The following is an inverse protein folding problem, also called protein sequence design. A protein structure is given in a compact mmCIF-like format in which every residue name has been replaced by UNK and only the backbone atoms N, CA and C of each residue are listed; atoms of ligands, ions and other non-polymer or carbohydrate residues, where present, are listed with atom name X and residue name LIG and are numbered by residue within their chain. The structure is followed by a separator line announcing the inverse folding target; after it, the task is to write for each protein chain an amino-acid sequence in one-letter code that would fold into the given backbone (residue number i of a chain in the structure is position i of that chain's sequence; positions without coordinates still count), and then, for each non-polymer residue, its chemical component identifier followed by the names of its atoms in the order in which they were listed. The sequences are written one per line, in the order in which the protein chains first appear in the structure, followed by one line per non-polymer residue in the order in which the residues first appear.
data_IF_871720593808
#
_entry.id   IF_871720593808
#
_cell.length_a   1.000
_cell.length_b   1.000
_cell.length_c   1.000
_cell.angle_alpha   90.00
_cell.angle_beta   90.00
_cell.angle_gamma   90.00
#
_symmetry.space_group_name_H-M   'P 1'
#
loop_
_entity.id
_entity.type
_entity.pdbx_description
1 polymer ?
#
# COMPACT_ATOMS: atom_id res chain seq x y z
N UNK A 1 43.90 -1.14 -40.15
CA UNK A 1 42.34 -0.49 -39.91
C UNK A 1 42.15 -1.22 -38.67
N UNK A 2 42.79 -0.37 -37.22
CA UNK A 2 42.46 -0.24 -36.26
C UNK A 2 40.79 1.05 -35.98
N UNK A 3 39.92 0.31 -35.47
CA UNK A 3 39.01 0.44 -34.95
C UNK A 3 39.01 1.04 -33.64
N UNK A 4 38.98 2.84 -33.07
CA UNK A 4 39.21 2.51 -31.59
C UNK A 4 38.15 2.45 -30.77
N UNK A 5 38.12 1.75 -30.15
CA UNK A 5 37.00 0.72 -28.74
C UNK A 5 37.14 2.53 -28.19
N UNK A 6 36.07 2.99 -28.10
CA UNK A 6 35.84 3.92 -27.25
C UNK A 6 35.60 3.42 -25.72
N UNK A 7 36.69 3.62 -25.56
CA UNK A 7 36.90 3.16 -23.81
C UNK A 7 35.82 4.03 -23.02
N UNK A 8 34.54 3.52 -22.31
CA UNK A 8 33.52 4.21 -21.81
C UNK A 8 34.61 4.53 -20.27
N UNK A 9 34.28 5.82 -19.68
CA UNK A 9 35.27 6.39 -18.59
C UNK A 9 34.79 5.02 -17.45
N UNK A 10 35.63 4.27 -17.02
CA UNK A 10 35.20 3.36 -15.78
C UNK A 10 35.70 4.86 -14.86
N UNK A 11 35.15 5.02 -14.27
CA UNK A 11 34.59 5.76 -12.62
C UNK A 11 35.60 4.90 -12.11
N UNK A 12 36.53 5.36 -11.12
CA UNK A 12 37.49 4.75 -10.30
C UNK A 12 36.28 4.64 -8.94
N UNK A 13 36.86 3.58 -8.49
CA UNK A 13 35.94 3.47 -6.93
C UNK A 13 36.22 3.96 -6.27
N UNK A 14 37.32 5.32 -6.17
CA UNK A 14 37.55 6.50 -5.28
C UNK A 14 36.69 8.04 -5.45
N UNK A 15 35.33 7.95 -6.43
CA UNK A 15 34.91 8.33 -7.16
C UNK A 15 33.93 8.25 -6.36
N UNK A 16 33.26 7.19 -6.33
CA UNK A 16 31.88 7.37 -4.88
C UNK A 16 31.71 7.35 -3.91
N UNK A 17 31.24 8.57 -3.70
CA UNK A 17 30.94 8.97 -1.90
C UNK A 17 29.80 8.10 -1.50
N UNK A 18 30.11 6.63 -0.87
CA UNK A 18 28.90 5.75 -0.16
C UNK A 18 28.63 6.61 1.35
N UNK A 19 27.73 7.32 1.16
CA UNK A 19 26.64 7.76 2.01
C UNK A 19 26.63 6.82 3.32
N UNK A 20 26.70 6.60 4.43
CA UNK A 20 26.31 5.84 5.32
C UNK A 20 24.89 6.21 5.66
N UNK A 21 23.91 5.28 4.92
CA UNK A 21 22.37 5.19 5.33
C UNK A 21 22.07 5.41 6.38
N UNK A 22 22.75 4.92 7.34
CA UNK A 22 22.44 4.59 8.40
C UNK A 22 22.16 6.32 10.02
N UNK A 23 23.24 6.70 8.74
CA UNK A 23 23.33 8.44 9.29
C UNK A 23 22.72 9.42 9.05
N UNK A 24 22.40 9.01 7.57
CA UNK A 24 21.43 10.24 6.61
C UNK A 24 19.99 10.20 7.49
N UNK A 25 19.47 11.72 7.48
CA UNK A 25 18.52 12.48 8.34
C UNK A 25 17.45 13.23 7.23
N UNK A 26 18.35 13.49 6.07
CA UNK A 26 17.49 14.33 4.76
C UNK A 26 17.26 13.27 4.49
N UNK A 27 15.61 14.08 3.67
CA UNK A 27 15.03 13.21 3.10
C UNK A 27 15.12 13.76 1.68
N UNK A 28 15.57 12.69 0.64
CA UNK A 28 16.27 13.25 -0.45
C UNK A 28 14.72 13.57 -1.55
N UNK A 29 14.85 15.40 -1.88
CA UNK A 29 13.59 15.32 -2.79
C UNK A 29 14.14 14.74 -3.91
N UNK A 30 12.91 14.21 -4.58
CA UNK A 30 12.60 13.68 -5.77
C UNK A 30 10.86 14.37 -6.64
N UNK A 31 11.24 15.35 -6.86
CA UNK A 31 9.86 16.50 -7.39
C UNK A 31 9.05 15.56 -8.65
N UNK A 32 8.16 14.91 -8.77
CA UNK A 32 7.85 15.05 -10.38
C UNK A 32 6.52 15.41 -10.75
N UNK A 33 6.85 16.61 -11.75
CA UNK A 33 6.23 17.23 -12.18
C UNK A 33 5.18 17.02 -13.04
N UNK A 34 5.24 15.49 -13.35
CA UNK A 34 4.63 15.14 -14.70
C UNK A 34 5.18 13.37 -14.94
N UNK A 35 4.11 12.55 -14.94
CA UNK A 35 3.81 11.04 -15.10
C UNK A 35 3.21 11.22 -16.53
N UNK A 36 3.91 10.56 -17.06
CA UNK A 36 2.88 11.01 -19.00
C UNK A 36 1.78 10.15 -19.07
N UNK A 37 1.57 9.20 -18.21
CA UNK A 37 0.52 8.45 -18.52
C UNK A 37 -0.55 7.67 -17.73
N UNK A 38 -0.54 8.51 -15.97
CA UNK A 38 -1.10 7.86 -14.78
C UNK A 38 -1.93 9.13 -14.56
N UNK A 39 -3.80 8.79 -14.25
CA UNK A 39 -4.78 9.53 -13.92
C UNK A 39 -4.37 9.66 -12.40
N UNK A 40 -3.83 8.49 -11.44
CA UNK A 40 -3.23 8.72 -9.91
C UNK A 40 -1.89 9.03 -10.20
N UNK A 41 -1.82 10.04 -8.88
CA UNK A 41 -0.13 10.23 -9.08
C UNK A 41 -0.11 9.62 -7.31
N UNK A 42 1.52 9.12 -7.52
CA UNK A 42 1.92 8.33 -6.08
C UNK A 42 3.01 8.80 -5.70
N UNK A 43 2.66 9.60 -4.60
CA UNK A 43 3.91 10.43 -3.87
C UNK A 43 4.50 10.27 -2.60
N UNK A 44 5.61 9.65 -2.66
CA UNK A 44 6.38 9.08 -1.86
C UNK A 44 6.79 10.40 -1.03
N UNK A 45 6.11 10.07 0.48
CA UNK A 45 6.17 11.31 1.53
C UNK A 45 7.02 10.51 2.56
N UNK A 46 7.28 9.88 2.85
CA UNK A 46 8.63 8.39 4.15
C UNK A 46 9.03 7.88 3.46
N UNK A 47 10.66 8.07 4.10
CA UNK A 47 11.59 6.64 3.62
C UNK A 47 12.11 6.42 4.67
N UNK A 48 12.83 4.93 4.70
CA UNK A 48 13.57 4.07 5.66
C UNK A 48 12.12 3.46 6.44
N UNK A 49 12.76 2.72 7.44
CA UNK A 49 11.74 2.23 8.65
C UNK A 49 12.99 1.60 9.58
N UNK A 50 11.95 1.97 10.96
CA UNK A 50 12.46 1.74 12.54
C UNK A 50 11.55 0.51 12.91
N UNK A 51 11.69 -0.56 12.48
CA UNK A 51 10.46 -1.75 12.69
C UNK A 51 11.18 -2.75 12.82
N UNK A 52 12.35 -3.24 12.44
CA UNK A 52 13.65 -4.09 12.07
C UNK A 52 12.61 -5.79 12.44
N UNK A 53 12.00 -5.93 11.46
CA UNK A 53 11.37 -7.11 11.13
C UNK A 53 12.20 -8.58 11.12
N UNK A 54 12.02 -9.30 11.58
CA UNK A 54 12.88 -10.17 11.20
C UNK A 54 13.41 -10.43 10.14
N UNK A 55 12.41 -10.50 9.17
CA UNK A 55 12.66 -11.28 7.58
C UNK A 55 13.05 -10.04 6.86
N UNK A 56 13.21 -8.68 7.05
CA UNK A 56 12.89 -7.45 6.35
C UNK A 56 14.35 -6.86 6.11
N UNK A 57 14.63 -6.41 5.27
CA UNK A 57 16.08 -5.87 4.58
C UNK A 57 16.08 -4.73 5.16
N UNK A 58 14.98 -3.76 4.96
CA UNK A 58 14.88 -2.11 4.39
C UNK A 58 15.22 -1.64 5.72
N UNK A 59 15.55 -1.74 6.58
CA UNK A 59 15.77 -0.52 8.01
C UNK A 59 17.68 -0.96 7.36
N UNK A 60 18.22 -1.94 6.79
CA UNK A 60 19.79 -2.11 6.77
C UNK A 60 19.60 -1.21 5.15
N UNK A 61 18.96 -1.26 4.04
CA UNK A 61 18.79 -0.74 2.41
C UNK A 61 19.09 0.50 2.55
N UNK A 62 17.61 1.04 3.50
CA UNK A 62 17.21 2.36 3.32
C UNK A 62 17.35 3.35 4.19
N UNK A 63 18.25 2.56 5.44
CA UNK A 63 18.43 3.61 6.70
C UNK A 63 17.11 3.76 7.55
N UNK A 64 17.20 4.79 8.45
CA UNK A 64 16.36 5.11 9.31
C UNK A 64 14.68 6.69 8.81
N UNK A 65 14.10 6.09 9.98
CA UNK A 65 13.13 7.23 9.49
C UNK A 65 13.40 8.36 8.63
N UNK A 66 12.69 9.00 7.52
CA UNK A 66 12.54 10.18 7.26
C UNK A 66 11.60 10.12 6.66
N UNK A 67 10.70 11.61 6.87
CA UNK A 67 9.71 12.29 6.22
C UNK A 67 10.26 13.91 5.55
N UNK A 68 8.98 13.63 4.50
CA UNK A 68 9.29 14.79 3.80
C UNK A 68 8.36 16.20 4.49
N UNK A 69 8.92 17.41 4.45
CA UNK A 69 8.15 18.54 4.72
C UNK A 69 6.69 18.22 4.43
N UNK A 70 5.76 19.22 5.15
CA UNK A 70 4.44 19.13 4.75
C UNK A 70 4.28 19.76 3.78
N UNK A 71 4.75 21.02 3.85
CA UNK A 71 4.83 22.00 2.90
C UNK A 71 5.45 21.94 1.42
N UNK A 72 6.84 20.94 1.26
CA UNK A 72 7.04 20.31 -0.02
C UNK A 72 6.02 19.52 -0.78
N UNK A 73 5.31 18.68 0.08
CA UNK A 73 4.02 17.85 -0.57
C UNK A 73 3.06 18.29 -0.76
N UNK A 74 2.58 19.52 -0.06
CA UNK A 74 1.34 20.26 -0.43
C UNK A 74 2.06 21.11 -1.59
N UNK A 75 3.19 21.31 -1.99
CA UNK A 75 3.14 22.34 -2.79
C UNK A 75 3.23 21.21 -4.02
N UNK A 76 4.02 20.21 -3.96
CA UNK A 76 4.12 19.28 -5.09
C UNK A 76 2.42 18.74 -5.57
N UNK A 77 1.74 18.70 -4.61
CA UNK A 77 0.03 18.12 -4.63
C UNK A 77 -0.31 19.28 -5.69
N UNK A 78 -0.53 20.52 -5.33
CA UNK A 78 -0.94 21.87 -5.90
C UNK A 78 -0.60 21.88 -7.20
N UNK A 79 0.70 21.44 -7.95
CA UNK A 79 0.91 21.29 -8.91
C UNK A 79 0.55 20.18 -10.21
N UNK A 80 0.36 19.37 -8.44
CA UNK A 80 -0.21 18.13 -9.38
C UNK A 80 -1.98 18.82 -10.00
N UNK A 81 -2.31 19.09 -9.00
CA UNK A 81 -3.33 19.31 -9.22
C UNK A 81 -3.61 20.29 -10.60
N UNK A 82 -2.89 21.13 -10.98
CA UNK A 82 -3.24 22.10 -11.87
C UNK A 82 -2.50 21.11 -13.07
N UNK A 83 -1.79 20.03 -13.24
CA UNK A 83 -2.08 19.23 -13.89
C UNK A 83 -2.93 18.22 -14.44
N UNK A 84 -3.71 18.37 -13.44
CA UNK A 84 -5.12 17.72 -14.11
C UNK A 84 -5.32 16.44 -13.15
N UNK A 85 -4.29 16.22 -12.64
CA UNK A 85 -4.83 15.02 -11.53
C UNK A 85 -5.58 15.34 -10.35
N UNK A 86 -6.48 14.13 -10.13
CA UNK A 86 -7.74 13.75 -9.58
C UNK A 86 -7.56 12.91 -8.53
N UNK A 87 -6.59 12.11 -8.21
CA UNK A 87 -6.41 11.53 -7.30
C UNK A 87 -4.75 11.21 -6.80
N UNK A 88 -4.48 11.31 -5.44
CA UNK A 88 -3.32 11.59 -4.95
C UNK A 88 -3.28 10.53 -4.28
N UNK A 89 -1.85 9.48 -4.04
CA UNK A 89 -1.81 8.36 -3.33
C UNK A 89 -0.32 8.64 -2.61
N UNK A 90 -1.10 8.66 -1.32
CA UNK A 90 0.41 8.83 -0.50
C UNK A 90 1.10 7.76 0.03
N UNK A 91 2.39 7.57 -0.16
CA UNK A 91 2.99 6.29 -0.13
C UNK A 91 4.56 6.91 1.01
N UNK A 92 4.85 5.22 1.37
CA UNK A 92 6.27 5.49 1.90
C UNK A 92 6.73 4.16 2.31
N UNK A 93 7.80 3.78 2.72
CA UNK A 93 8.65 3.15 3.02
C UNK A 93 7.27 2.49 4.16
N UNK A 94 7.29 2.99 5.16
CA UNK A 94 6.43 2.70 6.57
C UNK A 94 5.53 3.93 6.92
N UNK A 95 4.33 4.63 6.11
CA UNK A 95 3.67 5.26 6.30
C UNK A 95 3.66 6.21 7.09
N UNK A 96 3.15 5.01 8.55
CA UNK A 96 2.27 5.27 9.71
C UNK A 96 3.83 5.74 10.41
N UNK A 97 4.95 5.86 9.75
CA UNK A 97 6.23 6.51 10.62
C UNK A 97 6.21 7.89 10.46
N UNK A 98 5.24 8.30 9.44
CA UNK A 98 5.59 10.30 9.03
C UNK A 98 5.53 10.94 10.15
N UNK A 99 6.47 11.52 9.79
CA UNK A 99 6.77 12.57 10.99
C UNK A 99 7.74 12.27 12.58
N UNK A 100 7.50 10.44 12.87
CA UNK A 100 8.18 10.19 14.12
C UNK A 100 9.59 10.92 14.66
N UNK A 101 10.28 11.34 13.67
CA UNK A 101 11.63 12.08 13.94
C UNK A 101 11.58 13.53 14.53
N UNK A 102 10.40 14.02 13.94
CA UNK A 102 9.95 15.55 14.68
C UNK A 102 9.17 15.52 15.87
N UNK A 103 10.25 15.75 17.13
CA UNK A 103 9.85 15.96 18.37
C UNK A 103 10.41 17.40 18.65
N UNK A 104 9.66 17.69 19.34
CA UNK A 104 9.94 19.25 20.87
C UNK A 104 10.85 18.71 21.61
N UNK A 105 11.25 19.77 22.64
CA UNK A 105 12.11 19.26 23.28
C UNK A 105 11.44 19.14 24.54
N UNK A 106 10.12 18.51 24.73
CA UNK A 106 9.72 17.43 25.43
C UNK A 106 9.63 15.72 24.95
N UNK A 107 10.71 15.57 23.71
CA UNK A 107 10.16 14.91 23.15
C UNK A 107 8.85 13.75 22.59
N UNK A 108 7.83 14.59 22.61
CA UNK A 108 6.81 14.66 21.76
C UNK A 108 6.72 15.19 20.48
N UNK A 109 6.14 14.52 19.55
CA UNK A 109 6.03 14.45 18.28
C UNK A 109 4.99 15.75 17.72
N UNK A 110 5.51 16.20 16.88
CA UNK A 110 5.31 18.00 16.73
C UNK A 110 4.09 17.71 15.24
N UNK A 111 4.51 17.11 14.53
CA UNK A 111 3.63 16.73 12.98
C UNK A 111 3.32 15.46 12.56
N UNK A 112 2.36 14.86 12.62
CA UNK A 112 2.52 13.18 11.85
C UNK A 112 1.39 13.06 10.70
N UNK A 113 0.90 11.80 10.24
CA UNK A 113 0.56 11.55 8.81
C UNK A 113 -0.75 12.15 9.01
N UNK A 114 -1.53 12.42 10.23
CA UNK A 114 -2.67 12.87 10.26
C UNK A 114 -3.04 14.30 9.32
N UNK A 115 -2.08 15.07 9.91
CA UNK A 115 -1.56 16.54 9.87
C UNK A 115 -1.42 16.84 8.48
N UNK A 116 -0.06 15.94 7.99
CA UNK A 116 -0.36 15.85 6.37
C UNK A 116 -1.28 15.92 5.63
N UNK A 117 -2.05 14.47 6.07
CA UNK A 117 -3.82 14.31 5.45
C UNK A 117 -4.83 15.75 5.04
N UNK A 118 -4.75 16.38 6.24
CA UNK A 118 -4.95 17.18 6.44
C UNK A 118 -4.92 18.07 5.34
N UNK A 119 -3.62 18.78 5.56
CA UNK A 119 -3.42 20.00 4.57
C UNK A 119 -3.12 19.53 2.80
N UNK A 120 -2.92 18.20 2.88
CA UNK A 120 -3.48 17.33 1.18
C UNK A 120 -5.27 17.66 1.25
N UNK A 121 -5.82 17.87 1.51
CA UNK A 121 -7.18 17.58 1.74
C UNK A 121 -7.66 18.77 1.55
N UNK A 122 -7.24 19.87 1.94
CA UNK A 122 -7.53 21.67 1.89
C UNK A 122 -6.78 21.89 0.21
N UNK A 123 -5.94 20.86 -0.49
CA UNK A 123 -5.71 21.28 -1.75
C UNK A 123 -6.91 21.38 -3.19
N UNK A 124 -7.08 22.34 -3.24
CA UNK A 124 -8.04 22.17 -4.50
C UNK A 124 -7.88 21.76 -5.82
N UNK A 125 -8.43 21.02 -6.78
CA UNK A 125 -8.20 20.44 -7.69
C UNK A 125 -8.49 18.51 -7.41
N UNK A 126 -7.52 18.64 -6.28
CA UNK A 126 -7.53 17.11 -6.22
C UNK A 126 -9.21 16.74 -5.25
N UNK A 127 -9.44 15.39 -5.87
CA UNK A 127 -10.71 14.94 -5.20
C UNK A 127 -10.67 13.59 -4.77
N UNK A 128 -9.73 12.80 -4.20
CA UNK A 128 -9.82 11.47 -3.82
C UNK A 128 -7.74 11.60 -3.52
N UNK A 129 -7.91 10.94 -2.16
CA UNK A 129 -6.73 10.86 -1.37
C UNK A 129 -6.58 9.66 -0.76
N UNK A 130 -5.74 8.60 -1.29
CA UNK A 130 -5.46 7.15 -1.20
C UNK A 130 -4.61 6.89 -0.23
N UNK A 131 -4.44 6.30 0.99
CA UNK A 131 -3.22 5.75 1.31
C UNK A 131 -2.22 4.42 1.32
N UNK A 132 -1.50 4.34 1.08
CA UNK A 132 -0.30 3.15 0.78
C UNK A 132 -0.47 2.39 2.27
N UNK A 133 0.29 1.27 2.22
CA UNK A 133 0.34 0.19 3.37
C UNK A 133 0.37 1.40 4.61
N UNK A 134 -0.35 0.99 5.86
CA UNK A 134 -0.63 1.21 7.15
C UNK A 134 -0.13 0.19 8.09
N UNK A 135 0.98 0.39 9.28
CA UNK A 135 0.65 -0.18 10.22
C UNK A 135 -0.63 0.09 11.00
N UNK A 136 -0.83 -1.37 11.72
CA UNK A 136 -2.04 -1.24 12.23
C UNK A 136 -2.28 -0.27 13.42
N UNK A 137 -0.98 -0.13 14.62
CA UNK A 137 -0.99 0.57 15.55
C UNK A 137 -1.69 1.97 15.51
N UNK A 138 -1.19 2.69 14.25
CA UNK A 138 -1.71 3.80 13.59
C UNK A 138 -3.77 4.19 13.58
N UNK A 139 -4.33 3.15 13.32
CA UNK A 139 -5.21 2.52 13.51
C UNK A 139 -5.99 3.51 14.73
N UNK A 140 -5.87 4.53 15.46
CA UNK A 140 -6.43 5.09 16.50
C UNK A 140 -7.99 5.13 16.52
N UNK A 141 -9.02 5.47 17.40
CA UNK A 141 -9.95 6.05 17.25
C UNK A 141 -10.49 7.22 17.03
N UNK A 142 -9.22 8.08 17.08
CA UNK A 142 -9.09 9.77 16.88
C UNK A 142 -8.97 9.47 15.48
N UNK A 143 -7.98 8.43 15.17
CA UNK A 143 -7.11 8.58 13.60
C UNK A 143 -8.32 8.27 12.60
N UNK A 144 -9.22 7.14 12.77
CA UNK A 144 -10.50 6.65 11.97
C UNK A 144 -11.48 7.61 12.38
N UNK A 145 -11.79 8.21 13.00
CA UNK A 145 -12.86 9.42 13.20
C UNK A 145 -12.41 10.47 12.23
N UNK A 146 -11.53 11.13 12.67
CA UNK A 146 -10.98 12.41 11.81
C UNK A 146 -10.27 11.78 10.13
N UNK A 147 -10.05 10.64 10.22
CA UNK A 147 -9.93 10.41 8.27
C UNK A 147 -11.52 10.64 8.10
N UNK A 148 -12.66 9.97 8.94
CA UNK A 148 -14.15 9.31 8.19
C UNK A 148 -14.58 11.53 7.69
N UNK A 149 -14.11 12.16 8.32
CA UNK A 149 -14.49 13.61 8.42
C UNK A 149 -13.70 14.15 7.34
N UNK A 150 -13.06 13.95 6.48
CA UNK A 150 -12.31 14.01 5.27
C UNK A 150 -13.11 13.66 3.95
N UNK A 151 -14.12 13.62 3.14
CA UNK A 151 -14.63 12.80 2.08
C UNK A 151 -13.65 12.86 0.94
N UNK A 152 -12.30 13.35 0.72
CA UNK A 152 -11.34 13.09 -0.09
C UNK A 152 -10.71 11.69 0.00
N UNK A 153 -10.78 11.56 1.68
CA UNK A 153 -10.00 9.68 1.98
C UNK A 153 -10.68 9.05 1.03
N UNK A 154 -10.25 7.73 0.38
CA UNK A 154 -10.85 6.55 -0.39
C UNK A 154 -10.62 5.60 1.15
N UNK A 155 -11.88 5.20 1.02
CA UNK A 155 -12.42 4.16 2.22
C UNK A 155 -11.82 2.76 1.59
N UNK A 156 -10.67 2.69 1.53
CA UNK A 156 -9.65 1.76 1.21
C UNK A 156 -8.24 1.87 1.76
N UNK A 157 -8.08 0.87 3.10
CA UNK A 157 -7.25 0.43 3.73
C UNK A 157 -6.19 -0.78 3.88
N UNK A 158 -5.00 -0.59 3.30
CA UNK A 158 -4.28 -1.67 3.32
C UNK A 158 -3.46 -1.50 4.76
N UNK A 159 -3.84 -2.97 5.39
CA UNK A 159 -2.97 -2.63 7.07
C UNK A 159 -2.27 -4.09 7.21
N UNK A 160 -0.67 -3.62 7.18
CA UNK A 160 0.16 -5.04 7.14
C UNK A 160 0.16 -6.37 8.15
N UNK A 161 -0.84 -7.10 7.91
CA UNK A 161 -1.02 -7.98 9.51
C UNK A 161 0.10 -9.03 9.47
N UNK A 162 0.65 -9.70 7.79
CA UNK A 162 1.86 -10.54 8.18
C UNK A 162 1.94 -11.60 8.28
N UNK A 163 0.94 -11.92 9.65
CA UNK A 163 0.11 -13.16 10.36
C UNK A 163 -0.90 -12.95 10.89
N UNK A 164 -1.68 -14.42 11.26
CA UNK A 164 -3.09 -14.19 12.05
C UNK A 164 -2.58 -15.51 13.19
N UNK A 165 -1.30 -15.29 13.28
CA UNK A 165 -1.02 -16.03 14.57
C UNK A 165 -0.21 -15.52 15.66
N UNK A 166 -0.19 -15.14 17.15
CA UNK A 166 0.66 -14.33 17.89
C UNK A 166 1.81 -15.00 18.04
N UNK A 167 1.90 -16.03 18.06
CA UNK A 167 3.72 -16.75 17.88
C UNK A 167 4.41 -16.33 16.90
N UNK A 168 3.69 -16.61 15.65
CA UNK A 168 4.64 -15.97 14.61
C UNK A 168 4.78 -14.94 14.31
N UNK A 169 4.07 -13.44 14.65
CA UNK A 169 3.86 -11.98 14.61
C UNK A 169 5.01 -12.24 15.36
N UNK A 170 5.19 -12.95 16.83
CA UNK A 170 6.51 -12.81 17.70
C UNK A 170 7.75 -12.83 16.94
N UNK A 171 7.77 -13.73 16.69
CA UNK A 171 8.68 -14.44 15.69
C UNK A 171 9.35 -13.43 14.49
N UNK A 172 8.44 -12.85 14.35
CA UNK A 172 8.66 -11.91 13.20
C UNK A 172 9.30 -10.67 13.09
N UNK A 173 8.82 -10.25 15.27
CA UNK A 173 9.07 -9.44 15.62
C UNK A 173 8.06 -8.23 15.08
N UNK A 174 6.71 -8.03 15.12
CA UNK A 174 5.50 -7.51 15.05
C UNK A 174 5.74 -6.89 16.42
N UNK A 175 4.68 -5.34 16.18
CA UNK A 175 4.34 -5.11 18.10
C UNK A 175 2.73 -4.86 18.27
N UNK A 176 2.04 -5.63 17.45
CA UNK A 176 0.98 -5.99 17.99
C UNK A 176 0.69 -7.56 17.54
N UNK A 177 -0.82 -7.86 18.47
CA UNK A 177 -1.34 -9.08 17.88
C UNK A 177 -3.08 -9.34 17.35
N UNK A 178 -3.06 -10.37 17.16
CA UNK A 178 -4.20 -11.07 15.94
C UNK A 178 -5.27 -10.09 17.38
N UNK A 179 -5.67 -9.88 18.16
CA UNK A 179 -6.59 -8.88 18.43
C UNK A 179 -6.60 -7.76 18.87
N UNK A 180 -5.42 -6.90 19.24
CA UNK A 180 -5.18 -5.45 18.59
C UNK A 180 -5.32 -5.14 17.12
N UNK A 181 -4.99 -6.56 16.45
CA UNK A 181 -4.99 -5.78 14.72
C UNK A 181 -6.98 -5.60 14.33
N UNK A 182 -7.34 -6.79 14.93
CA UNK A 182 -8.79 -6.95 15.03
C UNK A 182 -9.45 -5.67 15.24
N UNK A 183 -9.56 -5.06 16.24
CA UNK A 183 -9.83 -4.17 17.02
C UNK A 183 -10.02 -2.68 15.78
N UNK A 184 -8.84 -2.85 15.05
CA UNK A 184 -7.96 -1.66 14.46
C UNK A 184 -8.71 -1.93 12.89
N UNK A 185 -9.14 -3.28 12.50
CA UNK A 185 -10.36 -3.39 11.54
C UNK A 185 -11.55 -2.89 11.64
N UNK A 186 -11.84 -3.56 12.68
CA UNK A 186 -13.31 -2.93 13.66
C UNK A 186 -13.32 -1.59 14.07
N UNK A 187 -12.60 -0.43 13.92
CA UNK A 187 -12.51 1.26 14.23
C UNK A 187 -12.69 1.67 12.69
N UNK A 188 -12.13 0.99 11.56
CA UNK A 188 -12.14 1.27 10.01
C UNK A 188 -13.51 1.32 9.73
N UNK A 189 -14.17 0.39 10.11
CA UNK A 189 -15.64 -0.50 9.70
C UNK A 189 -16.97 0.11 10.62
N UNK A 190 -16.33 0.85 11.83
CA UNK A 190 -17.44 1.82 12.37
C UNK A 190 -17.51 2.84 11.70
N UNK A 191 -15.95 3.46 11.39
CA UNK A 191 -16.45 5.10 11.03
C UNK A 191 -16.76 5.10 9.38
N UNK A 192 -16.46 4.78 8.80
CA UNK A 192 -16.47 4.35 7.31
C UNK A 192 -17.57 2.60 6.75
N UNK A 193 -18.15 3.03 5.97
CA UNK A 193 -19.33 2.39 5.19
C UNK A 193 -18.54 1.58 4.35
N UNK A 194 -18.35 0.17 4.73
CA UNK A 194 -18.12 -0.91 3.51
C UNK A 194 -16.89 -0.96 2.96
N UNK A 195 -15.54 -0.56 3.87
CA UNK A 195 -14.16 -0.10 3.35
C UNK A 195 -13.41 -1.27 2.90
N UNK A 196 -12.72 -0.78 2.14
CA UNK A 196 -11.94 -2.30 1.63
C UNK A 196 -10.87 -2.53 2.48
N UNK A 197 -10.69 -3.68 2.95
CA UNK A 197 -9.35 -3.72 3.91
C UNK A 197 -8.87 -4.88 3.10
N UNK A 198 -7.35 -4.42 3.15
CA UNK A 198 -6.74 -5.44 2.25
C UNK A 198 -5.51 -5.13 3.36
N UNK A 199 -4.26 -6.73 3.02
CA UNK A 199 -3.27 -7.17 3.86
C UNK A 199 -2.22 -8.15 2.87
N UNK A 200 -1.41 -7.70 3.84
CA UNK A 200 -0.21 -9.05 3.48
C UNK A 200 -0.27 -10.50 4.19
N UNK A 201 -0.29 -11.75 3.66
CA UNK A 201 0.28 -12.96 4.62
C UNK A 201 1.22 -13.33 4.14
N UNK A 202 2.04 -13.95 5.15
CA UNK A 202 3.04 -14.34 4.71
C UNK A 202 2.82 -15.78 5.23
N UNK A 203 2.99 -16.80 4.45
CA UNK A 203 3.73 -18.26 4.90
C UNK A 203 4.41 -18.73 4.99
N UNK A 204 4.76 -19.85 5.66
CA UNK A 204 5.97 -20.80 5.69
C UNK A 204 6.64 -20.01 6.18
N UNK A 205 6.36 -19.01 7.23
CA UNK A 205 7.75 -18.36 8.02
C UNK A 205 8.59 -19.33 8.83
N UNK A 206 9.92 -18.99 9.00
CA UNK A 206 10.34 -20.76 9.95
C UNK A 206 9.93 -20.71 10.99
N UNK A 207 9.79 -21.86 11.68
CA UNK A 207 9.09 -22.66 12.86
C UNK A 207 7.65 -22.38 12.76
N UNK A 208 6.92 -21.73 11.52
CA UNK A 208 5.17 -21.85 11.68
C UNK A 208 4.76 -23.65 11.27
N UNK A 209 4.62 -23.91 12.37
CA UNK A 209 3.69 -25.21 12.89
C UNK A 209 2.30 -25.22 11.98
N UNK A 210 2.02 -26.16 12.02
CA UNK A 210 0.51 -26.45 11.01
C UNK A 210 -0.86 -25.68 11.70
N UNK A 211 -0.68 -25.61 13.17
CA UNK A 211 -1.70 -25.44 13.91
C UNK A 211 -1.88 -23.45 13.98
N UNK A 212 -0.09 -23.26 13.73
CA UNK A 212 -0.23 -21.82 13.59
C UNK A 212 -0.33 -20.98 12.80
N UNK A 213 -0.02 -21.77 11.32
CA UNK A 213 -0.93 -21.82 10.31
C UNK A 213 -2.34 -21.94 10.00
N UNK A 214 -2.64 -22.79 10.69
CA UNK A 214 -4.34 -22.61 10.47
C UNK A 214 -5.01 -21.99 11.88
N UNK A 215 -4.66 -21.27 12.37
CA UNK A 215 -4.79 -19.77 13.25
C UNK A 215 -4.74 -19.06 12.80
N UNK A 216 -3.55 -18.50 11.46
CA UNK A 216 -3.78 -17.37 10.71
C UNK A 216 -4.49 -17.55 10.14
N UNK A 217 -4.94 -18.77 8.80
CA UNK A 217 -5.89 -18.75 8.07
C UNK A 217 -7.52 -18.57 8.18
N UNK A 218 -7.26 -18.80 10.02
CA UNK A 218 -9.18 -19.11 10.44
C UNK A 218 -9.18 -17.37 10.59
N UNK A 219 -7.94 -16.78 11.10
CA UNK A 219 -7.99 -15.06 11.71
C UNK A 219 -7.91 -14.61 10.51
N UNK A 220 -7.36 -14.58 9.29
CA UNK A 220 -8.00 -14.37 7.98
C UNK A 220 -9.60 -14.24 7.44
N UNK A 221 -9.79 -15.53 7.54
CA UNK A 221 -11.06 -15.97 7.38
C UNK A 221 -12.10 -14.91 7.77
N UNK A 222 -11.94 -14.55 9.34
CA UNK A 222 -12.98 -14.08 10.34
C UNK A 222 -12.91 -12.31 10.29
N UNK A 223 -11.64 -11.64 9.87
CA UNK A 223 -11.57 -10.85 8.74
C UNK A 223 -12.33 -10.11 8.02
N UNK A 224 -12.33 -10.98 7.29
CA UNK A 224 -13.01 -10.76 5.72
C UNK A 224 -12.70 -9.14 5.16
N UNK A 225 -11.34 -9.85 5.04
CA UNK A 225 -10.51 -8.76 3.99
C UNK A 225 -11.43 -8.42 2.57
N UNK A 226 -11.22 -7.38 1.51
CA UNK A 226 -11.78 -7.98 0.20
C UNK A 226 -10.48 -8.36 -0.19
N UNK A 227 -8.96 -8.05 -0.08
CA UNK A 227 -8.33 -9.01 -0.92
C UNK A 227 -7.03 -9.09 0.18
N UNK A 228 -6.41 -10.37 0.34
CA UNK A 228 -4.84 -10.54 1.05
C UNK A 228 -4.13 -11.10 0.26
N UNK A 229 -2.78 -10.21 0.09
CA UNK A 229 -1.83 -10.55 -0.89
C UNK A 229 -0.79 -11.46 0.03
N UNK A 230 -0.82 -12.77 -0.56
CA UNK A 230 -0.37 -13.92 0.18
C UNK A 230 1.24 -13.90 -0.60
N UNK A 231 2.26 -13.82 0.44
CA UNK A 231 3.90 -14.64 0.04
C UNK A 231 4.16 -15.64 0.75
N UNK A 232 4.84 -16.57 -0.51
CA UNK A 232 5.74 -17.65 0.40
C UNK A 232 6.55 -17.07 1.42
N UNK A 233 7.37 -17.56 2.55
CA UNK A 233 8.20 -16.69 2.92
C UNK A 233 9.95 -17.09 2.06
N UNK A 234 10.23 -15.84 1.77
CA UNK A 234 11.43 -15.78 0.70
C UNK A 234 12.59 -15.72 1.77
N UNK A 235 13.89 -16.17 2.00
CA UNK A 235 15.35 -16.55 2.87
C UNK A 235 15.84 -15.01 2.01
N UNK A 236 15.93 -14.13 2.95
CA UNK A 236 17.09 -12.91 2.31
C UNK A 236 18.37 -12.93 3.05
N UNK A 237 19.72 -12.94 2.81
CA UNK A 237 20.48 -12.39 3.16
C UNK A 237 20.43 -11.82 3.98
N UNK A 238 20.75 -11.47 5.49
CA UNK A 238 21.11 -10.52 6.23
C UNK A 238 20.33 -10.49 7.18
N UNK A 239 19.07 -10.93 6.78
CA UNK A 239 18.01 -10.93 7.90
C UNK A 239 17.96 -11.98 8.96
N UNK A 240 17.61 -11.32 10.07
CA UNK A 240 17.59 -12.21 11.66
C UNK A 240 16.71 -13.82 10.77
N UNK A 241 15.73 -14.09 9.89
CA UNK A 241 14.77 -15.00 9.90
C UNK A 241 15.48 -15.87 9.03
N UNK A 242 16.68 -14.98 8.21
CA UNK A 242 17.20 -15.91 7.13
C UNK A 242 18.10 -17.05 8.10
N UNK A 243 18.76 -16.90 9.17
CA UNK A 243 19.67 -17.68 10.75
C UNK A 243 18.37 -18.63 11.22
N UNK A 244 17.30 -18.13 11.49
CA UNK A 244 16.56 -19.10 11.88
C UNK A 244 16.21 -20.65 11.58
N UNK A 245 16.52 -21.95 12.69
CA UNK A 245 16.41 -23.19 12.46
C UNK A 245 15.02 -23.35 12.06
N UNK A 246 14.31 -24.44 11.67
CA UNK A 246 13.00 -24.83 11.25
C UNK A 246 12.55 -24.08 9.84
N UNK A 247 13.14 -23.73 9.40
CA UNK A 247 13.16 -23.31 7.55
C UNK A 247 12.22 -24.38 6.88
N UNK A 248 10.84 -23.76 6.40
CA UNK A 248 9.60 -24.62 6.01
C UNK A 248 9.77 -24.92 4.27
N UNK A 249 10.00 -26.67 4.45
CA UNK A 249 10.08 -26.46 2.77
C UNK A 249 8.83 -26.05 1.79
N UNK A 250 9.58 -25.62 0.73
CA UNK A 250 9.33 -25.03 -0.69
C UNK A 250 7.73 -25.59 -1.17
N UNK A 251 7.50 -26.83 -0.85
CA UNK A 251 6.22 -28.05 -1.04
C UNK A 251 5.30 -27.36 -0.20
N UNK A 252 5.63 -27.50 0.99
CA UNK A 252 5.06 -27.21 2.16
C UNK A 252 4.11 -25.53 2.06
N UNK A 253 5.09 -24.48 1.89
CA UNK A 253 4.74 -23.07 1.50
C UNK A 253 4.18 -22.86 0.63
N UNK A 254 3.87 -23.83 -0.59
CA UNK A 254 2.90 -23.60 -2.04
C UNK A 254 1.64 -24.37 -1.23
N UNK A 255 1.75 -25.69 -0.56
CA UNK A 255 0.55 -25.47 -0.13
C UNK A 255 -0.34 -24.87 0.98
N UNK A 256 0.73 -24.31 1.78
CA UNK A 256 -0.21 -23.26 2.31
C UNK A 256 -0.78 -22.09 1.87
N UNK A 257 0.10 -21.85 0.77
CA UNK A 257 -0.02 -20.26 -0.13
C UNK A 257 -1.36 -20.92 -1.04
N UNK A 258 -1.74 -22.24 -1.71
CA UNK A 258 -2.57 -21.95 -2.23
C UNK A 258 -4.02 -22.35 -1.57
N UNK A 259 -3.82 -23.04 -0.27
CA UNK A 259 -5.49 -22.47 0.70
C UNK A 259 -5.47 -21.09 0.58
N UNK A 260 -4.49 -20.46 0.92
CA UNK A 260 -4.81 -18.69 1.65
C UNK A 260 -4.99 -18.51 -0.25
N UNK A 261 -4.73 -18.90 -1.17
CA UNK A 261 -5.39 -17.90 -2.44
C UNK A 261 -6.50 -18.13 -2.43
N UNK A 262 -7.04 -19.37 -2.31
CA UNK A 262 -8.51 -19.79 -2.24
C UNK A 262 -9.60 -19.06 -1.44
N UNK A 263 -8.63 -19.02 -0.53
CA UNK A 263 -9.31 -18.02 0.91
C UNK A 263 -10.03 -16.87 0.66
N UNK A 264 -8.44 -16.13 -0.25
CA UNK A 264 -8.72 -14.92 -0.98
C UNK A 264 -9.76 -14.68 -1.93
N UNK A 265 -10.19 -15.72 -2.81
CA UNK A 265 -10.44 -15.78 -3.69
C UNK A 265 -12.24 -16.11 -3.43
N UNK A 266 -12.09 -16.53 -2.71
CA UNK A 266 -13.95 -16.30 -1.93
C UNK A 266 -14.26 -15.13 -1.47
N UNK A 267 -13.47 -14.56 -0.13
CA UNK A 267 -13.30 -12.97 0.31
C UNK A 267 -13.53 -12.18 -0.55
N UNK A 268 -12.83 -12.06 -1.88
CA UNK A 268 -12.91 -10.93 -3.10
C UNK A 268 -14.03 -10.89 -3.42
N UNK A 269 -14.90 -12.55 -3.94
CA UNK A 269 -16.02 -12.53 -4.53
C UNK A 269 -17.27 -11.85 -3.84
N UNK A 270 -16.95 -12.74 -2.25
CA UNK A 270 -18.28 -12.10 -1.58
C UNK A 270 -18.44 -10.01 -1.11
N UNK A 271 -17.27 -9.44 -1.32
CA UNK A 271 -17.22 -8.38 -1.15
C UNK A 271 -17.55 -7.67 -2.26
N UNK A 272 -17.21 -8.13 -3.49
CA UNK A 272 -17.90 -8.09 -4.87
C UNK A 272 -19.42 -7.70 -4.94
N UNK A 273 -19.87 -9.02 -4.76
CA UNK A 273 -20.87 -9.28 -4.65
C UNK A 273 -21.68 -7.94 -3.75
N UNK A 274 -21.61 -7.82 -2.91
CA UNK A 274 -22.05 -6.81 -1.69
C UNK A 274 -22.13 -5.40 -2.72
N UNK A 275 -21.28 -5.39 -3.75
CA UNK A 275 -21.29 -4.30 -4.74
C UNK A 275 -22.58 -3.79 -5.56
N UNK A 276 -23.64 -4.96 -6.01
CA UNK A 276 -24.31 -5.26 -6.94
C UNK A 276 -25.47 -4.32 -7.02
N UNK A 277 -25.99 -4.02 -7.76
CA UNK A 277 -27.02 -3.31 -7.49
C UNK A 277 -26.65 -1.46 -7.25
N UNK A 278 -25.76 -1.46 -6.88
CA UNK A 278 -25.27 -0.11 -6.25
C UNK A 278 -24.59 0.76 -7.27
N UNK A 279 -24.79 2.20 -7.22
CA UNK A 279 -23.93 3.21 -7.98
C UNK A 279 -22.50 3.33 -7.31
N UNK A 280 -21.45 3.22 -8.43
CA UNK A 280 -20.30 3.87 -7.63
C UNK A 280 -19.76 5.03 -8.21
N UNK A 281 -18.79 5.67 -7.41
CA UNK A 281 -18.00 6.33 -8.93
C UNK A 281 -16.55 6.01 -9.12
N UNK A 282 -16.64 5.90 -10.25
CA UNK A 282 -14.85 5.39 -11.29
C UNK A 282 -14.42 6.87 -11.84
N UNK A 283 -13.08 6.62 -11.08
CA UNK A 283 -12.27 7.20 -11.69
C UNK A 283 -11.26 6.83 -13.14
N UNK A 284 -11.68 6.46 -14.03
CA UNK A 284 -11.47 6.21 -15.36
C UNK A 284 -10.09 6.39 -15.57
N UNK A 285 -9.20 5.43 -16.11
CA UNK A 285 -7.58 5.38 -16.12
C UNK A 285 -7.25 4.92 -17.29
N UNK A 286 -7.55 3.84 -18.00
CA UNK A 286 -6.80 3.44 -18.81
C UNK A 286 -7.64 2.84 -20.59
N UNK A 287 -7.46 2.23 -21.18
CA UNK A 287 -8.21 1.58 -22.30
C UNK A 287 -7.32 -0.21 -21.84
N UNK A 288 -8.23 -1.11 -21.60
CA UNK A 288 -7.64 -2.17 -21.56
C UNK A 288 -8.61 -3.34 -22.56
N UNK A 289 -7.95 -4.05 -23.29
CA UNK A 289 -8.56 -5.48 -23.62
C UNK A 289 -8.70 -6.68 -23.08
N UNK A 290 -10.11 -7.00 -23.24
CA UNK A 290 -10.21 -8.38 -22.17
C UNK A 290 -10.93 -9.31 -23.19
N UNK A 291 -10.79 -10.90 -23.96
CA UNK A 291 -11.41 -11.74 -24.56
C UNK A 291 -11.97 -10.95 -26.24
N UNK A 292 -10.56 -10.03 -26.39
CA UNK A 292 -10.92 -9.45 -27.70
C UNK A 292 -12.08 -8.55 -27.74
N UNK A 293 -12.18 -7.60 -26.40
CA UNK A 293 -13.02 -6.49 -26.56
C UNK A 293 -12.46 -5.00 -25.58
N UNK A 294 -12.27 -3.83 -25.86
CA UNK A 294 -12.04 -2.94 -25.52
C UNK A 294 -12.68 -2.70 -24.48
N UNK A 295 -12.15 -2.33 -23.46
CA UNK A 295 -13.27 -1.85 -22.12
C UNK A 295 -12.03 -0.63 -21.59
N UNK A 296 -12.67 0.49 -21.11
CA UNK A 296 -12.28 1.79 -20.36
C UNK A 296 -12.20 1.02 -19.00
N UNK A 297 -10.92 1.58 -18.15
CA UNK A 297 -11.36 1.09 -16.86
C UNK A 297 -10.51 1.90 -15.99
N UNK A 298 -11.14 1.72 -14.33
CA UNK A 298 -10.83 2.57 -13.28
C UNK A 298 -10.98 1.76 -12.22
N UNK A 299 -10.69 2.90 -11.03
CA UNK A 299 -10.94 2.37 -9.82
C UNK A 299 -12.19 3.51 -9.29
N UNK A 300 -12.91 2.61 -8.12
CA UNK A 300 -13.63 3.36 -7.36
C UNK A 300 -12.71 3.74 -5.91
N UNK A 301 -13.16 4.45 -5.42
CA UNK A 301 -12.63 4.95 -4.09
C UNK A 301 -12.14 3.87 -3.04
N UNK A 302 -13.20 2.63 -2.76
CA UNK A 302 -13.32 1.45 -2.09
C UNK A 302 -12.08 0.32 -3.01
N UNK A 303 -11.30 0.80 -4.33
CA UNK A 303 -10.68 0.26 -5.39
C UNK A 303 -10.85 -1.06 -6.59
N UNK A 304 -12.34 -1.16 -6.17
CA UNK A 304 -12.66 -2.01 -6.81
C UNK A 304 -12.42 -1.54 -8.87
N UNK A 305 -12.07 -2.07 -9.41
CA UNK A 305 -11.31 -2.03 -11.08
C UNK A 305 -12.58 -2.27 -12.09
N UNK A 306 -13.32 -1.22 -12.31
CA UNK A 306 -14.56 -1.09 -13.38
C UNK A 306 -13.73 -0.85 -14.80
N UNK A 307 -14.70 -1.85 -15.45
CA UNK A 307 -14.31 -1.93 -16.94
C UNK A 307 -15.95 -1.52 -17.46
N UNK A 308 -15.90 -0.84 -18.72
CA UNK A 308 -16.86 -0.28 -19.36
C UNK A 308 -16.54 -0.30 -20.84
N UNK A 309 -17.72 -1.47 -21.68
CA UNK A 309 -17.10 -1.61 -23.20
C UNK A 309 -17.23 -0.15 -23.68
N UNK A 310 -16.05 0.22 -24.39
CA UNK A 310 -15.38 1.45 -24.87
C UNK A 310 -14.77 1.01 -26.35
N UNK A 311 -15.39 2.04 -27.24
CA UNK A 311 -15.02 2.14 -28.48
C UNK A 311 -13.42 2.74 -28.53
N UNK A 312 -12.02 2.47 -28.86
CA UNK A 312 -10.65 3.36 -29.03
C UNK A 312 -11.15 4.81 -29.10
N UNK A 313 -12.10 5.31 -30.11
CA UNK A 313 -12.22 6.63 -30.68
C UNK A 313 -13.04 7.86 -29.64
N UNK A 314 -13.06 6.55 -28.54
CA UNK A 314 -14.14 7.32 -27.48
C UNK A 314 -13.52 7.55 -26.20
N UNK A 315 -12.44 6.95 -26.00
CA UNK A 315 -11.34 6.71 -24.91
C UNK A 315 -11.54 8.08 -24.14
N UNK A 316 -10.55 8.72 -24.93
CA UNK A 316 -10.50 10.35 -24.32
C UNK A 316 -11.70 10.83 -23.64
N UNK A 317 -12.79 10.73 -23.70
CA UNK A 317 -14.13 10.86 -22.97
C UNK A 317 -14.30 10.47 -21.64
N UNK A 318 -13.43 9.19 -21.44
CA UNK A 318 -13.38 8.37 -19.99
C UNK A 318 -12.07 8.95 -19.79
N UNK A 319 -11.08 8.49 -20.26
CA UNK A 319 -9.59 9.17 -19.39
C UNK A 319 -9.59 9.77 -18.51
N UNK A 320 -9.28 10.19 -17.02
CA UNK A 320 -9.02 11.14 -16.35
C UNK A 320 -10.79 11.54 -16.17
N UNK A 321 -12.04 11.12 -16.28
CA UNK A 321 -13.13 11.64 -15.60
C UNK A 321 -13.74 10.40 -14.66
N UNK A 322 -13.80 11.34 -13.68
CA UNK A 322 -15.05 10.71 -12.81
C UNK A 322 -16.52 10.68 -13.10
N UNK A 323 -16.67 9.11 -13.20
CA UNK A 323 -18.50 8.81 -13.21
C UNK A 323 -18.96 8.02 -12.75
N UNK A 324 -20.05 8.06 -12.45
CA UNK A 324 -20.69 6.95 -11.66
C UNK A 324 -21.40 5.92 -12.73
N UNK A 325 -21.36 5.15 -11.96
CA UNK A 325 -22.03 3.61 -12.59
C UNK A 325 -22.38 2.82 -11.92
N UNK A 326 -22.98 2.19 -12.35
CA UNK A 326 -24.10 1.20 -11.74
C UNK A 326 -23.51 -0.53 -11.97
N UNK A 327 -23.52 -0.81 -11.06
CA UNK A 327 -22.40 -2.46 -11.09
C UNK A 327 -24.27 -3.15 -10.85
N UNK A 328 -24.44 -3.49 -12.39
CA UNK A 328 -25.04 -4.91 -12.53
C UNK A 328 -24.84 -5.92 -12.76
N UNK A 329 -23.78 -6.51 -13.06
CA UNK A 329 -22.87 -7.41 -13.25
C UNK A 329 -21.73 -7.93 -12.74
N UNK A 330 -21.37 -8.59 -12.12
CA UNK A 330 -19.86 -9.16 -11.28
C UNK A 330 -18.60 -8.95 -12.68
N UNK A 331 -19.31 -9.24 -14.11
CA UNK A 331 -18.25 -9.07 -14.98
C UNK A 331 -17.85 -7.76 -15.30
N UNK A 332 -18.28 -6.87 -14.56
CA UNK A 332 -18.10 -5.20 -15.11
C UNK A 332 -16.69 -5.04 -14.22
N UNK A 333 -16.16 -5.88 -13.03
CA UNK A 333 -15.55 -5.64 -12.50
C UNK A 333 -14.23 -6.47 -13.03
N UNK A 334 -12.88 -5.81 -12.86
CA UNK A 334 -11.53 -6.44 -13.45
C UNK A 334 -10.85 -6.65 -12.90
N UNK A 335 -10.50 -7.89 -12.89
CA UNK A 335 -8.85 -8.64 -12.26
C UNK A 335 -8.07 -8.50 -13.11
#
# INVERSE_FOLDING_TARGET
DHRDLHSFPTRRSSDLEVIDINHTFEYESLHLSRTAEHTRAYLKVQDGCNQFCTYCIIPYARGRVRSRKKEDVVEEVRTLAEHGYQEVVLTGIHLSSYGLEWKDENGKQTEGLLDLIRAVHGVEGIKRIRLGSLEPRIVTEEFAKELACLPKICPHFHLSLQSGCDATLKRMNRRYDAAEYREKCELLRKYFENPALTTDVIVGFPQESEEEFEASRDFVDSINFYETHIFKYSKRQGTKAAKMDGQIPEHEKTRRSNIMLELNRKKMQRYEEGWLGKKVEVLFEEMTERDGKNYVTGHTKEYLRIGVPCEPEQADRWTNQLKEIELTSLSQIMH
#
